data_IF_101818078966
#
_entry.id   IF_101818078966
#
_cell.length_a   1.000
_cell.length_b   1.000
_cell.length_c   1.000
_cell.angle_alpha   90.00
_cell.angle_beta   90.00
_cell.angle_gamma   90.00
#
_symmetry.space_group_name_H-M   'P 1'
#
loop_
_entity.id
_entity.type
_entity.pdbx_description
1 polymer ?
#
# COMPACT_ATOMS: atom_id res chain seq x y z
N UNK A 1 0.48 -33.70 3.84
CA UNK A 1 -1.03 -32.83 4.38
C UNK A 1 -2.17 -33.57 3.12
N UNK A 2 -2.99 -34.22 2.83
CA UNK A 2 -3.61 -34.22 1.83
C UNK A 2 -4.99 -33.48 2.61
N UNK A 3 -5.08 -32.02 1.96
CA UNK A 3 -6.56 -31.40 2.13
C UNK A 3 -7.74 -31.86 1.29
N UNK A 4 -8.28 -32.45 2.13
CA UNK A 4 -9.84 -33.12 1.64
C UNK A 4 -10.63 -31.76 1.43
N UNK A 5 -10.27 -30.81 0.56
CA UNK A 5 -11.44 -30.33 -0.04
C UNK A 5 -12.40 -31.13 -1.11
N UNK A 6 -13.32 -31.35 -1.06
CA UNK A 6 -14.81 -31.84 -2.03
C UNK A 6 -13.77 -32.27 -3.11
N UNK A 7 -13.67 -33.58 -2.87
CA UNK A 7 -12.80 -34.70 -3.85
C UNK A 7 -12.76 -34.05 -5.80
N UNK A 8 -12.98 -33.05 -5.66
CA UNK A 8 -12.86 -32.57 -7.03
C UNK A 8 -11.82 -31.49 -7.44
N UNK A 9 -11.29 -30.90 -6.20
CA UNK A 9 -10.20 -29.70 -7.09
C UNK A 9 -9.27 -30.25 -6.67
N UNK A 10 -8.35 -30.17 -7.85
CA UNK A 10 -6.74 -29.92 -8.18
C UNK A 10 -5.77 -28.94 -7.50
N UNK A 11 -5.24 -28.48 -5.97
CA UNK A 11 -4.20 -27.46 -6.28
C UNK A 11 -3.37 -27.25 -6.22
N UNK A 12 -2.88 -26.49 -7.05
CA UNK A 12 -1.35 -26.31 -7.85
C UNK A 12 -0.77 -24.54 -6.38
N UNK A 13 0.14 -25.29 -5.84
CA UNK A 13 0.50 -23.84 -5.14
C UNK A 13 0.93 -22.58 -6.30
N UNK A 14 0.61 -21.66 -5.72
CA UNK A 14 1.19 -20.45 -6.41
C UNK A 14 2.27 -19.56 -5.63
N UNK A 15 3.47 -19.29 -6.45
CA UNK A 15 4.63 -18.43 -5.69
C UNK A 15 3.75 -17.14 -4.82
N UNK A 16 4.45 -16.93 -4.01
CA UNK A 16 4.02 -15.67 -2.87
C UNK A 16 5.11 -16.29 -1.94
N UNK A 17 4.97 -14.83 -1.13
CA UNK A 17 6.17 -14.50 -0.33
C UNK A 17 5.55 -15.48 1.29
N UNK A 18 4.24 -15.87 1.08
CA UNK A 18 3.91 -16.89 2.23
C UNK A 18 3.42 -18.24 2.12
N UNK A 19 3.23 -18.83 1.10
CA UNK A 19 3.04 -19.97 0.39
C UNK A 19 1.52 -20.04 0.37
N UNK A 20 0.64 -19.48 0.98
CA UNK A 20 -0.81 -19.70 1.27
C UNK A 20 -2.21 -19.31 -0.09
N UNK A 21 -0.99 -19.29 -1.01
CA UNK A 21 -1.65 -19.24 -2.53
C UNK A 21 -2.09 -20.42 -3.16
N UNK A 22 -2.88 -20.79 -4.12
CA UNK A 22 -3.09 -21.99 -4.67
C UNK A 22 -3.74 -21.48 -5.68
N UNK A 23 -3.77 -22.17 -6.97
CA UNK A 23 -4.45 -22.50 -8.00
C UNK A 23 -5.40 -23.64 -7.97
N UNK A 24 -6.83 -23.51 -7.57
CA UNK A 24 -7.40 -24.89 -7.87
C UNK A 24 -8.24 -25.03 -9.43
N UNK A 25 -7.79 -25.65 -9.57
CA UNK A 25 -8.30 -26.38 -11.21
C UNK A 25 -9.61 -27.70 -10.89
N UNK A 26 -10.56 -27.59 -11.06
CA UNK A 26 -11.84 -28.43 -11.75
C UNK A 26 -12.41 -28.39 -12.74
N UNK A 27 -12.64 -29.65 -13.83
CA UNK A 27 -13.34 -29.64 -15.45
C UNK A 27 -13.14 -28.40 -15.94
N UNK A 28 -11.66 -27.90 -16.42
CA UNK A 28 -11.19 -26.92 -17.19
C UNK A 28 -11.85 -25.31 -16.40
N UNK A 29 -12.46 -25.45 -14.78
CA UNK A 29 -12.61 -24.15 -14.52
C UNK A 29 -11.20 -24.07 -13.27
N UNK A 30 -11.25 -23.00 -12.79
CA UNK A 30 -9.94 -21.92 -12.19
C UNK A 30 -10.23 -21.48 -11.27
N UNK A 31 -10.22 -21.83 -9.86
CA UNK A 31 -10.39 -20.45 -8.62
C UNK A 31 -9.01 -20.20 -8.27
N UNK A 32 -9.09 -19.11 -7.70
CA UNK A 32 -7.84 -18.61 -6.97
C UNK A 32 -8.58 -18.66 -5.61
N UNK A 33 -7.13 -19.94 -4.63
CA UNK A 33 -7.35 -20.18 -2.98
C UNK A 33 -6.40 -19.43 -2.57
N UNK A 34 -6.77 -18.66 -1.03
CA UNK A 34 -6.12 -17.86 -0.09
C UNK A 34 -6.21 -18.91 1.13
N UNK A 35 -5.11 -19.30 1.75
CA UNK A 35 -5.56 -19.68 3.40
C UNK A 35 -5.35 -18.47 4.42
N UNK A 36 -6.28 -18.63 4.83
CA UNK A 36 -6.25 -17.60 6.32
C UNK A 36 -6.32 -16.00 5.69
N UNK A 37 -6.89 -15.90 5.12
CA UNK A 37 -7.57 -14.68 4.30
C UNK A 37 -8.47 -14.18 5.56
N UNK A 38 -8.18 -12.50 5.20
CA UNK A 38 -8.78 -11.40 5.93
C UNK A 38 -10.56 -11.54 5.87
N UNK A 39 -11.18 -11.87 7.11
CA UNK A 39 -12.62 -11.41 6.53
C UNK A 39 -13.44 -10.32 5.95
N UNK A 40 -12.38 -9.38 5.79
CA UNK A 40 -12.60 -8.25 5.14
C UNK A 40 -12.80 -8.01 3.85
N UNK A 41 -12.18 -9.62 2.90
CA UNK A 41 -12.21 -9.60 1.76
C UNK A 41 -13.82 -9.41 1.05
N UNK A 42 -14.86 -10.38 2.03
CA UNK A 42 -15.85 -10.38 1.59
C UNK A 42 -16.56 -9.03 1.32
N UNK A 43 -16.12 -8.13 1.98
CA UNK A 43 -16.56 -6.23 2.08
C UNK A 43 -15.42 -5.55 0.78
N UNK A 44 -14.67 -6.10 0.62
CA UNK A 44 -14.15 -5.40 -0.93
C UNK A 44 -14.97 -6.02 -2.31
N UNK A 45 -14.89 -7.18 -1.84
CA UNK A 45 -15.09 -8.23 -3.21
C UNK A 45 -16.51 -7.74 -3.24
N UNK A 46 -17.06 -7.23 -2.74
CA UNK A 46 -19.14 -7.12 -2.94
C UNK A 46 -19.00 -5.43 -3.59
N UNK A 47 -17.77 -4.38 -3.12
CA UNK A 47 -17.49 -3.55 -3.75
C UNK A 47 -16.89 -3.41 -5.09
N UNK A 48 -16.48 -5.21 -5.19
CA UNK A 48 -15.12 -4.94 -6.51
C UNK A 48 -14.23 -4.18 -6.99
N UNK A 49 -13.55 -4.04 -5.39
CA UNK A 49 -11.87 -4.06 -5.28
C UNK A 49 -11.18 -5.13 -5.64
N UNK A 50 -11.61 -6.10 -5.25
CA UNK A 50 -10.89 -7.67 -5.43
C UNK A 50 -11.75 -8.20 -6.07
N UNK A 51 -11.02 -8.94 -6.75
CA UNK A 51 -11.81 -10.44 -7.46
C UNK A 51 -12.86 -10.98 -6.66
N UNK A 52 -14.33 -11.05 -7.64
CA UNK A 52 -15.74 -12.03 -6.79
C UNK A 52 -15.01 -13.23 -6.02
N UNK A 53 -15.11 -13.00 -4.98
CA UNK A 53 -15.73 -13.88 -3.53
C UNK A 53 -16.90 -14.69 -4.09
N UNK A 54 -16.11 -16.34 -4.39
CA UNK A 54 -17.32 -17.26 -4.47
C UNK A 54 -17.77 -17.83 -3.19
N UNK A 55 -16.60 -18.72 -2.40
CA UNK A 55 -16.89 -19.30 -1.30
C UNK A 55 -15.65 -18.87 -0.02
N UNK A 56 -16.01 -19.09 1.42
CA UNK A 56 -15.14 -19.07 2.68
C UNK A 56 -15.14 -20.61 2.91
N UNK A 57 -14.72 -21.32 3.36
CA UNK A 57 -14.65 -22.71 4.50
C UNK A 57 -13.46 -22.82 4.92
N UNK A 58 -14.16 -23.29 6.27
CA UNK A 58 -13.50 -23.17 7.43
C UNK A 58 -12.97 -24.82 7.65
N UNK A 59 -11.35 -25.50 7.89
CA UNK A 59 -11.32 -26.65 7.57
C UNK A 59 -11.69 -27.15 9.18
N UNK A 60 -11.30 -28.67 9.23
CA UNK A 60 -11.24 -29.14 10.73
C UNK A 60 -10.08 -29.28 11.54
N UNK A 61 -8.84 -28.48 11.06
CA UNK A 61 -7.86 -27.46 11.58
C UNK A 61 -7.97 -26.77 11.92
N UNK A 62 -9.20 -25.35 11.74
CA UNK A 62 -9.45 -24.60 11.96
C UNK A 62 -8.98 -23.53 10.93
N UNK A 63 -8.18 -23.71 9.92
CA UNK A 63 -7.71 -22.73 8.66
C UNK A 63 -9.05 -22.52 8.18
N UNK A 64 -8.84 -21.51 7.88
CA UNK A 64 -9.59 -20.48 6.95
C UNK A 64 -9.46 -20.48 5.56
N UNK A 65 -10.07 -20.88 4.54
CA UNK A 65 -10.01 -20.82 3.31
C UNK A 65 -11.00 -20.10 2.10
N UNK A 66 -10.84 -19.07 1.48
CA UNK A 66 -11.16 -18.35 0.50
C UNK A 66 -10.97 -18.94 -0.85
N UNK A 67 -12.21 -18.91 -1.37
CA UNK A 67 -11.95 -19.11 -3.15
C UNK A 67 -12.56 -18.01 -3.26
N UNK A 68 -11.65 -17.39 -4.79
CA UNK A 68 -11.82 -16.09 -5.62
C UNK A 68 -11.97 -16.26 -6.89
N UNK A 69 -12.70 -16.07 -7.90
CA UNK A 69 -12.64 -15.79 -9.05
C UNK A 69 -11.12 -15.60 -9.68
N UNK A 70 -10.64 -16.43 -10.87
CA UNK A 70 -9.64 -16.54 -11.17
C UNK A 70 -9.70 -15.55 -12.27
N UNK A 71 -8.65 -14.42 -12.48
CA UNK A 71 -8.16 -13.47 -13.45
C UNK A 71 -7.33 -13.92 -13.94
N UNK A 72 -7.89 -13.91 -15.88
CA UNK A 72 -6.86 -13.91 -17.01
C UNK A 72 -6.80 -12.00 -17.03
N UNK A 73 -5.34 -11.60 -17.06
CA UNK A 73 -4.79 -10.60 -16.87
C UNK A 73 -3.44 -10.68 -16.62
N UNK A 74 -2.90 -9.29 -16.19
CA UNK A 74 -2.08 -9.20 -16.10
C UNK A 74 -1.76 -8.45 -14.92
N UNK A 75 -0.47 -8.44 -14.33
CA UNK A 75 -0.15 -7.54 -12.98
C UNK A 75 0.55 -5.74 -13.82
N UNK A 76 0.22 -4.62 -13.51
CA UNK A 76 0.18 -3.62 -13.61
C UNK A 76 2.06 -3.36 -14.35
N UNK A 77 1.92 -2.77 -14.81
CA UNK A 77 3.72 -1.63 -14.79
C UNK A 77 3.67 -0.58 -14.85
N UNK A 78 4.73 -0.11 -14.15
CA UNK A 78 5.24 1.13 -13.69
C UNK A 78 4.46 2.37 -14.29
N UNK A 79 4.80 2.13 -15.78
CA UNK A 79 3.89 3.18 -16.55
C UNK A 79 2.00 3.42 -16.38
N UNK A 80 1.70 2.11 -16.31
CA UNK A 80 0.27 1.26 -16.11
C UNK A 80 0.00 2.23 -14.63
N UNK A 81 0.59 2.48 -13.58
CA UNK A 81 0.43 2.99 -12.16
C UNK A 81 -0.14 4.48 -12.34
N UNK A 82 0.76 4.74 -13.53
CA UNK A 82 0.70 6.82 -13.86
C UNK A 82 -0.83 6.90 -14.22
N UNK A 83 -1.72 6.41 -14.56
CA UNK A 83 -2.82 5.82 -15.08
C UNK A 83 -4.30 6.18 -14.25
N UNK A 84 -4.93 7.04 -14.73
CA UNK A 84 -5.92 7.46 -14.07
C UNK A 84 -7.16 6.35 -13.75
N UNK A 85 -6.80 4.88 -14.23
CA UNK A 85 -7.90 4.12 -13.53
C UNK A 85 -7.10 3.23 -12.01
N UNK A 86 -6.29 3.52 -11.80
CA UNK A 86 -5.48 3.13 -10.62
C UNK A 86 -5.55 3.78 -9.66
N UNK A 87 -5.64 5.63 -9.67
CA UNK A 87 -6.35 6.68 -8.68
C UNK A 87 -7.83 6.52 -8.74
N UNK A 88 -8.54 6.28 -10.05
CA UNK A 88 -10.11 5.95 -9.27
C UNK A 88 -10.25 4.72 -8.46
N UNK A 89 -9.91 3.69 -9.00
CA UNK A 89 -9.58 2.79 -7.54
C UNK A 89 -9.12 3.16 -6.50
N UNK A 90 -8.18 3.61 -6.23
CA UNK A 90 -7.75 4.11 -5.04
C UNK A 90 -8.94 4.87 -3.82
N UNK A 91 -9.74 5.54 -5.02
CA UNK A 91 -10.54 6.80 -4.31
C UNK A 91 -11.21 6.32 -3.95
N UNK A 92 -12.30 5.40 -4.77
CA UNK A 92 -13.31 4.03 -4.66
C UNK A 92 -13.57 3.86 -2.64
N UNK A 93 -12.49 2.95 -3.16
CA UNK A 93 -12.23 2.31 -1.16
C UNK A 93 -11.36 3.46 -0.13
N UNK A 94 -10.77 4.11 -0.58
CA UNK A 94 -10.75 5.36 0.21
C UNK A 94 -11.71 6.20 1.05
N UNK A 95 -13.04 6.29 0.07
CA UNK A 95 -14.25 6.99 0.13
C UNK A 95 -15.41 6.21 0.73
N UNK A 96 -15.28 5.22 0.84
CA UNK A 96 -16.42 3.97 0.82
C UNK A 96 -16.44 3.84 2.71
N UNK A 97 -17.69 4.63 2.67
CA UNK A 97 -17.56 4.62 4.26
C UNK A 97 -18.32 3.12 4.65
N UNK A 98 -18.69 2.15 3.81
CA UNK A 98 -18.98 1.03 3.88
C UNK A 98 -18.08 0.07 4.13
N UNK A 99 -17.10 0.03 3.58
CA UNK A 99 -15.37 -1.01 3.81
C UNK A 99 -14.88 -0.13 5.12
N UNK A 100 -15.13 1.55 5.49
CA UNK A 100 -14.34 1.72 6.70
C UNK A 100 -15.38 1.09 7.96
N UNK A 101 -16.64 1.12 8.04
CA UNK A 101 -17.41 0.87 9.13
C UNK A 101 -17.34 -0.64 9.13
N UNK A 102 -17.45 -1.46 8.21
CA UNK A 102 -17.09 -3.16 8.08
C UNK A 102 -15.65 -3.45 8.94
N UNK A 103 -14.39 -2.53 8.06
CA UNK A 103 -12.94 -2.56 9.62
C UNK A 103 -13.15 -2.55 10.73
N UNK A 104 -13.92 -0.78 10.92
CA UNK A 104 -13.74 -0.97 12.45
C UNK A 104 -15.04 -2.19 13.06
N UNK A 105 -15.99 -2.85 12.99
CA UNK A 105 -16.62 -3.67 13.31
C UNK A 105 -15.75 -4.95 13.01
N UNK A 106 -14.48 -5.44 12.69
CA UNK A 106 -13.89 -6.63 12.51
C UNK A 106 -12.62 -6.42 13.55
N UNK A 107 -12.74 -5.08 13.98
CA UNK A 107 -11.16 -4.42 14.85
C UNK A 107 -10.17 -4.63 13.85
N UNK A 108 -10.07 -3.77 12.76
CA UNK A 108 -9.22 -3.33 11.90
C UNK A 108 -8.27 -2.25 12.82
N UNK A 109 -7.13 -2.43 12.27
CA UNK A 109 -5.69 -1.77 13.11
C UNK A 109 -6.44 -0.07 13.12
N UNK A 110 -5.94 0.75 13.90
CA UNK A 110 -5.81 2.37 13.85
C UNK A 110 -4.66 2.82 13.48
N UNK A 111 -3.87 3.26 12.49
CA UNK A 111 -2.59 3.74 12.64
C UNK A 111 -2.63 5.20 12.43
N UNK A 112 -1.77 5.68 13.56
CA UNK A 112 -1.55 7.50 13.49
C UNK A 112 0.09 7.18 13.15
N UNK A 113 0.56 8.78 12.63
CA UNK A 113 1.91 8.71 12.63
C UNK A 113 2.82 8.20 13.16
N UNK A 114 2.52 8.40 14.44
CA UNK A 114 3.62 8.12 15.31
C UNK A 114 3.48 6.25 15.04
N UNK A 115 2.46 5.53 14.55
CA UNK A 115 2.68 3.78 14.94
C UNK A 115 3.47 3.64 13.53
N UNK A 116 3.44 4.45 12.54
CA UNK A 116 4.20 4.26 11.34
C UNK A 116 5.90 4.26 11.74
N UNK A 117 6.00 5.33 12.39
CA UNK A 117 7.97 5.53 12.78
C UNK A 117 8.40 4.73 13.97
N UNK A 118 7.23 4.06 14.57
CA UNK A 118 7.57 2.53 15.93
C UNK A 118 7.45 1.37 14.82
N UNK A 119 6.68 1.49 14.08
CA UNK A 119 7.18 0.27 13.15
C UNK A 119 8.54 0.62 11.98
N UNK A 120 8.76 1.80 12.07
CA UNK A 120 9.69 1.52 11.03
C UNK A 120 10.99 1.55 12.03
N UNK A 121 11.01 1.83 13.49
CA UNK A 121 12.30 1.24 14.01
C UNK A 121 12.28 -0.14 14.49
N UNK A 122 11.12 -0.66 14.88
CA UNK A 122 10.88 -1.99 14.68
C UNK A 122 11.93 -2.67 13.55
N UNK A 123 12.94 -3.66 14.50
CA UNK A 123 13.87 -4.43 13.69
C UNK A 123 14.38 -3.38 12.82
N UNK A 124 14.93 -2.49 13.44
CA UNK A 124 15.86 -1.51 11.99
C UNK A 124 17.26 -2.15 12.10
N UNK A 125 18.08 -2.32 11.07
CA UNK A 125 19.39 -2.81 11.68
C UNK A 125 20.15 -1.85 12.04
N UNK A 126 21.33 -2.41 12.64
CA UNK A 126 22.11 -1.30 13.00
C UNK A 126 22.90 -0.43 12.11
N UNK A 127 23.11 -1.23 11.11
CA UNK A 127 24.05 -0.13 9.94
C UNK A 127 23.09 0.97 9.88
N UNK A 128 21.46 0.88 9.13
CA UNK A 128 20.38 1.66 9.04
C UNK A 128 20.50 2.58 10.04
N UNK A 129 20.71 2.21 11.43
CA UNK A 129 20.14 3.00 12.64
C UNK A 129 21.50 3.90 12.87
N UNK A 130 22.47 3.66 12.58
CA UNK A 130 24.29 4.60 12.51
C UNK A 130 24.05 5.59 11.85
N UNK A 131 23.52 5.39 10.33
CA UNK A 131 23.19 6.46 9.65
C UNK A 131 22.76 7.77 10.04
N UNK A 132 23.48 8.52 10.38
CA UNK A 132 23.38 10.09 10.73
C UNK A 132 22.07 10.78 9.92
N UNK A 133 21.85 10.48 8.64
CA UNK A 133 21.22 11.16 7.23
C UNK A 133 19.59 10.85 7.58
N UNK A 134 19.53 9.08 8.22
CA UNK A 134 18.44 8.23 8.47
C UNK A 134 17.97 8.81 9.72
N UNK A 135 18.81 9.18 10.43
CA UNK A 135 18.16 9.63 11.82
C UNK A 135 18.13 11.04 11.63
N UNK A 136 18.54 12.37 11.02
CA UNK A 136 17.97 13.56 10.69
C UNK A 136 16.89 13.62 9.89
N UNK A 137 16.81 12.47 9.53
CA UNK A 137 15.02 12.72 8.99
C UNK A 137 14.02 12.35 9.71
N UNK A 138 14.55 10.76 10.44
CA UNK A 138 13.28 10.45 11.91
C UNK A 138 13.16 11.69 12.62
N UNK A 139 14.43 12.51 13.30
CA UNK A 139 14.23 13.40 14.01
C UNK A 139 13.04 14.53 13.49
N UNK A 140 13.41 14.83 12.03
CA UNK A 140 12.04 15.86 11.22
C UNK A 140 10.91 15.13 11.48
N UNK A 141 10.83 14.09 11.51
CA UNK A 141 9.31 13.67 11.01
C UNK A 141 8.52 13.18 12.55
N UNK A 142 9.50 13.31 13.55
CA UNK A 142 9.23 13.12 14.73
C UNK A 142 8.66 14.85 15.35
N UNK A 143 9.31 16.07 15.22
CA UNK A 143 9.31 17.07 15.30
C UNK A 143 8.13 17.67 14.66
N UNK A 144 7.46 17.15 13.79
CA UNK A 144 6.28 17.31 12.62
C UNK A 144 5.56 16.48 12.65
N UNK A 145 5.20 15.77 13.68
CA UNK A 145 4.25 14.64 14.10
C UNK A 145 2.82 15.96 13.97
N UNK A 146 2.79 16.48 14.90
CA UNK A 146 1.59 17.36 15.31
C UNK A 146 0.52 18.26 13.88
N UNK A 147 1.82 18.58 13.02
CA UNK A 147 1.05 18.79 11.68
C UNK A 147 0.24 18.01 10.87
N UNK A 148 0.36 16.52 11.61
CA UNK A 148 -0.03 15.42 10.38
C UNK A 148 -1.29 14.33 10.96
N UNK A 149 -1.17 14.48 12.58
CA UNK A 149 -2.19 14.05 13.14
C UNK A 149 -2.96 14.16 12.87
N UNK A 150 -4.27 14.88 12.71
CA UNK A 150 -5.27 15.07 12.85
C UNK A 150 -5.92 14.39 11.70
N UNK A 151 -5.76 14.15 10.26
CA UNK A 151 -6.52 13.81 9.13
C UNK A 151 -7.28 13.30 9.47
N UNK A 152 -8.31 13.09 8.27
CA UNK A 152 -9.08 12.01 8.34
C UNK A 152 -8.67 10.84 7.81
N UNK A 153 -8.82 9.29 8.96
CA UNK A 153 -8.57 8.43 8.26
C UNK A 153 -9.38 7.70 7.79
N UNK A 154 -9.18 6.59 6.80
CA UNK A 154 -10.20 5.67 6.31
C UNK A 154 -9.45 4.50 5.89
N UNK A 155 -9.87 3.54 5.00
CA UNK A 155 -8.97 1.95 4.79
C UNK A 155 -8.12 2.44 4.24
N UNK A 156 -6.76 1.91 4.24
CA UNK A 156 -5.28 1.71 3.89
C UNK A 156 -4.89 0.75 3.31
N UNK A 157 -4.88 0.40 2.23
CA UNK A 157 -4.27 -1.11 1.71
C UNK A 157 -2.69 -1.25 2.19
N UNK A 158 -2.09 -0.42 2.72
CA UNK A 158 -0.64 -0.02 3.66
C UNK A 158 0.53 -1.09 2.58
N UNK A 159 0.34 -1.55 1.88
CA UNK A 159 0.75 -2.47 0.99
C UNK A 159 1.18 -2.20 -0.28
N UNK A 160 1.11 -1.14 -0.75
CA UNK A 160 0.80 -0.79 -2.06
C UNK A 160 2.31 -1.44 -3.02
N UNK A 161 2.12 -1.99 -4.33
CA UNK A 161 3.00 -1.84 -5.38
C UNK A 161 2.02 -2.38 -6.29
N UNK A 162 2.96 -2.39 -7.44
CA UNK A 162 2.42 -3.20 -8.96
C UNK A 162 1.97 -4.16 -9.26
N UNK A 163 2.38 -4.92 -8.46
CA UNK A 163 1.97 -6.42 -8.46
C UNK A 163 0.51 -6.69 -7.94
N UNK A 164 0.25 -5.75 -7.06
CA UNK A 164 -0.87 -6.21 -6.37
C UNK A 164 -2.15 -5.35 -7.16
N UNK A 165 -1.98 -4.75 -8.03
CA UNK A 165 -2.97 -4.48 -9.32
C UNK A 165 -2.90 -5.30 -10.50
N UNK A 166 -3.68 -6.25 -10.25
CA UNK A 166 -4.26 -6.70 -11.61
C UNK A 166 -5.06 -6.07 -12.48
N UNK A 167 -4.99 -6.17 -13.55
CA UNK A 167 -5.93 -5.47 -14.80
C UNK A 167 -6.27 -6.85 -15.36
N UNK A 168 -7.82 -7.03 -15.81
CA UNK A 168 -8.26 -8.46 -16.18
C UNK A 168 -8.08 -8.02 -18.27
N UNK A 169 -8.89 -9.55 -18.63
CA UNK A 169 -9.07 -9.05 -20.02
C UNK A 169 -10.30 -8.25 -20.39
N UNK A 170 -11.36 -8.42 -19.36
CA UNK A 170 -12.49 -7.47 -19.57
C UNK A 170 -12.00 -6.10 -18.70
N UNK A 171 -10.51 -5.51 -19.00
CA UNK A 171 -10.64 -3.84 -18.71
C UNK A 171 -10.99 -3.50 -17.25
N UNK A 172 -11.13 -4.69 -16.01
CA UNK A 172 -11.52 -4.04 -14.94
C UNK A 172 -10.13 -4.20 -14.08
N UNK A 173 -9.86 -2.82 -13.42
CA UNK A 173 -8.63 -3.66 -12.37
C UNK A 173 -9.38 -3.60 -11.47
N UNK A 174 -8.24 -4.44 -10.47
CA UNK A 174 -8.38 -5.32 -9.13
C UNK A 174 -7.14 -5.10 -7.91
N UNK A 175 -7.38 -4.44 -6.96
CA UNK A 175 -6.44 -4.73 -6.09
C UNK A 175 -6.72 -5.53 -5.08
N UNK A 176 -5.52 -6.79 -4.63
CA UNK A 176 -5.47 -7.84 -4.20
C UNK A 176 -4.34 -7.57 -3.15
N UNK A 177 -4.45 -8.68 -2.40
CA UNK A 177 -3.57 -8.93 -1.16
C UNK A 177 -3.43 -7.66 0.40
N UNK A 178 -4.80 -7.90 0.47
CA UNK A 178 -5.13 -7.24 1.77
C UNK A 178 -4.38 -7.47 3.30
N UNK A 179 -3.68 -8.04 3.20
CA UNK A 179 -3.18 -8.52 4.72
C UNK A 179 -2.66 -7.65 6.22
N UNK A 180 -2.24 -6.66 5.01
CA UNK A 180 -1.42 -5.70 5.86
C UNK A 180 -3.20 -4.00 5.95
N UNK A 181 -3.97 -4.48 5.78
CA UNK A 181 -5.28 -3.54 5.36
C UNK A 181 -5.62 -2.60 7.10
N UNK A 182 -5.43 -1.60 6.97
CA UNK A 182 -5.84 -0.98 8.51
C UNK A 182 -6.33 0.33 7.74
N UNK A 183 -6.75 1.37 9.01
CA UNK A 183 -7.06 2.27 9.37
C UNK A 183 -6.22 3.86 9.34
N UNK A 184 -6.36 4.34 8.37
CA UNK A 184 -4.76 5.44 8.00
C UNK A 184 -5.28 6.39 7.69
N UNK A 185 -4.24 7.87 7.71
CA UNK A 185 -4.17 9.05 6.39
C UNK A 185 -4.17 8.43 5.08
N UNK A 186 -5.22 8.54 3.95
CA UNK A 186 -5.41 8.02 2.51
C UNK A 186 -3.83 8.36 1.77
N UNK A 187 -3.14 9.67 2.56
CA UNK A 187 -2.21 9.88 2.02
C UNK A 187 -1.01 9.06 2.05
N UNK A 188 -1.21 8.34 3.19
CA UNK A 188 0.34 7.25 3.38
C UNK A 188 -0.12 6.26 2.08
N UNK A 189 -1.24 5.54 1.57
CA UNK A 189 -1.44 4.86 0.58
C UNK A 189 -1.23 6.11 -0.72
N UNK A 190 -1.27 7.07 -1.22
CA UNK A 190 -1.24 7.79 -2.32
C UNK A 190 0.38 7.71 -2.47
N UNK A 191 1.09 8.28 -1.30
CA UNK A 191 2.82 8.42 -1.49
C UNK A 191 3.32 6.79 -1.59
N UNK A 192 3.01 6.03 -1.25
CA UNK A 192 3.40 4.68 -1.15
C UNK A 192 3.49 4.21 -2.94
N UNK A 193 2.83 5.29 -3.63
CA UNK A 193 2.50 4.74 -5.02
C UNK A 193 3.79 5.88 -6.20
N UNK A 194 3.46 6.97 -5.36
CA UNK A 194 4.29 8.30 -5.82
C UNK A 194 5.86 8.00 -5.63
N UNK A 195 6.61 7.36 -4.17
CA UNK A 195 7.39 7.80 -4.25
C UNK A 195 8.10 6.72 -5.08
N UNK A 196 7.38 5.15 -5.59
CA UNK A 196 7.95 4.19 -6.33
C UNK A 196 7.67 4.14 -7.80
N UNK A 197 6.69 4.88 -8.48
CA UNK A 197 6.25 4.47 -9.70
C UNK A 197 5.77 5.67 -10.01
N UNK A 198 6.20 7.34 -9.78
CA UNK A 198 5.45 8.72 -10.55
C UNK A 198 6.54 9.56 -10.69
N UNK A 199 7.24 9.88 -11.29
CA UNK A 199 8.63 11.11 -11.25
C UNK A 199 7.96 12.32 -10.92
N UNK A 200 8.29 12.90 -10.06
CA UNK A 200 8.19 13.98 -8.87
C UNK A 200 7.47 15.29 -10.23
N UNK A 201 7.81 15.15 -11.00
CA UNK A 201 7.45 16.71 -11.99
C UNK A 201 6.08 15.66 -12.39
N UNK A 202 5.34 15.02 -12.38
CA UNK A 202 3.98 14.36 -12.64
C UNK A 202 3.09 14.50 -11.46
N UNK A 203 3.16 14.47 -10.14
CA UNK A 203 2.76 14.28 -9.14
C UNK A 203 1.37 15.35 -9.18
N UNK A 204 1.70 16.75 -9.49
CA UNK A 204 0.34 17.34 -9.47
C UNK A 204 -0.37 16.66 -10.64
N UNK A 205 0.03 16.60 -11.06
CA UNK A 205 -1.25 15.92 -12.61
C UNK A 205 -1.82 14.25 -11.90
N UNK A 206 -1.01 13.82 -11.35
CA UNK A 206 -1.54 12.47 -10.96
C UNK A 206 -2.31 13.07 -9.42
N UNK A 207 -2.13 14.13 -8.87
CA UNK A 207 -2.99 14.56 -7.65
C UNK A 207 -4.58 14.76 -8.29
N UNK A 208 -4.26 15.63 -9.72
CA UNK A 208 -5.41 15.67 -10.23
C UNK A 208 -6.51 14.46 -10.96
N UNK A 209 -6.18 13.30 -10.92
CA UNK A 209 -6.68 12.52 -11.51
C UNK A 209 -7.04 11.72 -9.98
N UNK A 210 -6.13 12.03 -8.97
CA UNK A 210 -7.46 11.44 -8.23
C UNK A 210 -8.20 12.29 -7.63
N UNK A 211 -8.85 13.66 -8.07
CA UNK A 211 -9.02 14.67 -7.75
C UNK A 211 -8.53 14.80 -6.35
N UNK A 212 -7.18 15.06 -5.64
CA UNK A 212 -6.60 15.96 -4.39
C UNK A 212 -6.63 17.31 -4.46
N UNK A 213 -7.35 17.92 -3.68
CA UNK A 213 -6.47 19.24 -3.32
C UNK A 213 -5.71 19.07 -2.72
N UNK A 214 -4.65 19.69 -3.40
CA UNK A 214 -3.00 20.17 -2.24
C UNK A 214 -3.29 21.67 -1.65
N UNK A 215 -4.17 21.51 -0.20
CA UNK A 215 -3.81 22.35 0.42
C UNK A 215 -2.37 22.48 1.19
N UNK A 216 -2.00 23.54 1.95
CA UNK A 216 -0.46 23.49 2.46
C UNK A 216 -0.57 22.50 4.21
N UNK A 217 -1.64 22.01 4.49
CA UNK A 217 -1.98 20.81 5.33
C UNK A 217 -1.88 19.68 4.72
N UNK A 218 -2.55 19.46 3.42
CA UNK A 218 -2.70 18.65 2.67
C UNK A 218 -0.74 18.33 2.31
N UNK A 219 -0.17 19.35 1.74
CA UNK A 219 1.33 19.13 1.35
C UNK A 219 2.38 18.54 2.38
N UNK A 220 2.03 19.42 3.66
CA UNK A 220 2.35 18.87 4.69
C UNK A 220 2.81 17.14 5.27
N UNK A 221 1.40 16.20 5.09
CA UNK A 221 1.00 15.27 5.07
C UNK A 221 1.74 14.57 3.86
N UNK A 222 1.56 15.18 2.30
CA UNK A 222 2.18 13.96 1.41
C UNK A 222 4.35 14.58 1.96
N UNK A 223 4.29 15.08 2.14
CA UNK A 223 5.90 15.35 2.46
C UNK A 223 6.54 14.38 3.63
N UNK A 224 5.70 14.15 4.57
CA UNK A 224 5.37 13.58 5.40
C UNK A 224 5.35 12.39 5.28
N UNK A 225 4.50 11.82 4.62
CA UNK A 225 4.26 10.33 4.34
C UNK A 225 5.31 9.71 3.45
N UNK A 226 5.58 10.83 2.42
CA UNK A 226 6.62 10.47 1.81
C UNK A 226 8.04 10.21 1.82
N UNK A 227 8.26 10.88 2.90
CA UNK A 227 9.32 10.54 3.72
C UNK A 227 9.54 9.51 4.42
N UNK A 228 8.29 8.99 5.11
CA UNK A 228 8.39 7.43 5.69
C UNK A 228 7.90 6.75 4.85
N UNK A 229 7.62 6.53 3.79
CA UNK A 229 7.52 5.50 3.02
C UNK A 229 8.53 5.77 2.09
N UNK A 230 9.90 6.37 1.84
CA UNK A 230 10.98 6.32 1.68
C UNK A 230 11.85 5.86 2.31
N UNK A 231 11.77 5.75 4.08
CA UNK A 231 12.59 4.95 4.50
C UNK A 231 11.87 3.59 5.07
N UNK A 232 10.92 3.44 4.95
CA UNK A 232 10.08 1.96 4.79
C UNK A 232 10.86 0.97 3.48
N UNK A 233 10.90 1.71 2.26
CA UNK A 233 11.27 1.43 1.14
C UNK A 233 12.80 0.87 1.09
N UNK A 234 13.60 1.83 1.77
CA UNK A 234 15.16 1.77 1.96
C UNK A 234 15.36 0.31 3.02
N UNK A 235 14.44 0.63 4.01
CA UNK A 235 14.69 -0.71 4.94
C UNK A 235 14.37 -1.99 4.54
N UNK A 236 12.84 -2.17 3.65
CA UNK A 236 13.03 -3.91 2.95
C UNK A 236 14.15 -4.11 1.57
N UNK A 237 14.67 -2.72 1.28
CA UNK A 237 15.72 -3.20 -0.08
C UNK A 237 16.77 -3.66 0.39
N UNK A 238 17.54 -3.02 1.90
CA UNK A 238 18.39 -3.44 2.88
C UNK A 238 18.23 -4.79 2.96
N UNK A 239 17.21 -5.00 3.61
CA UNK A 239 16.85 -6.30 3.89
C UNK A 239 17.25 -6.98 2.94
N UNK A 240 16.64 -7.43 1.57
CA UNK A 240 16.52 -8.17 0.54
C UNK A 240 18.06 -7.68 -0.18
N UNK A 241 19.05 -6.94 0.29
CA UNK A 241 20.52 -6.43 -0.58
C UNK A 241 20.42 -6.02 -1.83
N UNK A 242 19.25 -5.25 -2.28
CA UNK A 242 19.06 -4.33 -3.70
C UNK A 242 19.71 -3.37 -3.54
N UNK A 243 20.84 -2.95 -3.85
CA UNK A 243 21.51 -1.89 -3.51
C UNK A 243 20.98 -0.88 -4.46
N UNK A 244 20.64 -1.49 -5.79
CA UNK A 244 20.56 -0.42 -6.88
C UNK A 244 19.26 0.46 -6.68
N UNK A 245 18.46 -0.07 -5.89
CA UNK A 245 16.95 0.08 -5.57
C UNK A 245 17.02 1.39 -4.23
N UNK A 246 18.39 0.64 -3.20
CA UNK A 246 18.19 1.74 -1.94
C UNK A 246 18.92 3.40 -2.54
N UNK A 247 19.89 2.94 -3.80
CA UNK A 247 20.28 4.39 -3.65
C UNK A 247 19.08 5.19 -4.90
N UNK A 248 18.29 4.47 -5.16
CA UNK A 248 17.11 5.51 -6.15
C UNK A 248 16.58 6.19 -5.01
N UNK A 249 16.08 5.24 -4.35
CA UNK A 249 15.09 5.67 -2.71
C UNK A 249 15.87 7.11 -2.14
N UNK A 250 17.22 6.73 -1.83
CA UNK A 250 18.17 7.37 -1.07
C UNK A 250 18.41 8.53 -2.15
N UNK A 251 18.01 8.65 -3.34
CA UNK A 251 18.48 9.86 -4.18
C UNK A 251 17.23 10.75 -3.59
N UNK A 252 15.84 10.32 -3.88
CA UNK A 252 14.76 10.63 -3.56
C UNK A 252 14.24 11.10 -2.56
N UNK A 253 14.63 10.72 -1.34
CA UNK A 253 14.76 11.12 0.07
C UNK A 253 15.24 12.40 0.47
N UNK A 254 16.88 12.23 -0.11
CA UNK A 254 17.45 13.71 0.01
C UNK A 254 16.61 14.65 -0.62
N UNK A 255 16.57 14.21 -1.92
CA UNK A 255 15.52 15.49 -2.56
C UNK A 255 14.63 16.05 -1.97
N UNK A 256 13.65 15.23 -1.55
CA UNK A 256 12.70 15.80 -1.11
C UNK A 256 13.07 16.67 0.63
N UNK A 257 13.68 15.86 1.46
CA UNK A 257 14.48 16.36 2.90
C UNK A 257 14.91 17.62 2.90
N UNK A 258 15.49 18.11 2.00
CA UNK A 258 16.70 19.13 1.60
C UNK A 258 15.79 20.08 1.52
N UNK A 259 14.65 20.08 0.43
CA UNK A 259 13.67 20.66 -0.19
C UNK A 259 12.22 20.54 0.80
N UNK A 260 12.06 20.53 2.34
CA UNK A 260 11.04 19.86 3.24
C UNK A 260 10.48 21.52 3.53
N UNK A 261 9.30 21.52 4.13
CA UNK A 261 8.90 22.74 4.26
C UNK A 261 9.15 23.30 5.15
N UNK A 262 9.29 22.58 6.40
CA UNK A 262 10.26 23.49 7.68
C UNK A 262 11.66 23.06 7.53
N UNK A 263 12.20 23.97 6.98
CA UNK A 263 13.78 24.18 7.32
C UNK A 263 14.34 25.13 8.40
N UNK A 264 14.95 24.12 9.09
CA UNK A 264 15.77 25.33 10.63
C UNK A 264 16.22 26.60 10.14
N UNK A 265 15.53 27.11 10.43
CA UNK A 265 15.63 28.33 10.73
C UNK A 265 14.58 29.50 9.75
N UNK A 266 13.61 29.86 10.01
CA UNK A 266 12.84 30.68 9.86
C UNK A 266 12.19 31.26 8.29
N UNK A 267 12.07 30.26 7.14
CA UNK A 267 11.80 30.46 6.04
C UNK A 267 10.24 29.45 6.21
N UNK A 268 9.51 30.03 6.17
CA UNK A 268 8.48 29.22 5.69
C UNK A 268 8.37 28.59 3.89
N UNK A 269 8.00 27.93 3.68
CA UNK A 269 8.61 27.85 1.75
C UNK A 269 7.10 28.38 1.34
N UNK A 270 6.59 28.88 0.50
CA UNK A 270 5.88 29.04 -0.67
C UNK A 270 5.69 27.76 -1.34
N UNK A 271 4.18 27.26 -1.16
CA UNK A 271 4.09 25.91 -1.79
C UNK A 271 4.18 26.70 -3.05
N UNK A 272 4.68 26.45 -4.26
CA UNK A 272 4.81 26.49 -5.22
C UNK A 272 4.95 25.21 -6.48
N UNK A 273 5.43 23.89 -6.34
CA UNK A 273 4.89 22.77 -7.09
C UNK A 273 6.49 22.05 -7.19
N UNK A 274 6.21 20.51 -6.86
CA UNK A 274 7.30 19.72 -6.75
C UNK A 274 8.12 19.38 -7.63
N UNK A 275 8.51 20.26 -8.61
CA UNK A 275 9.38 20.87 -9.79
C UNK A 275 10.66 20.39 -9.10
N UNK A 276 11.26 19.66 -10.20
CA UNK A 276 13.05 19.61 -9.75
C UNK A 276 13.27 21.49 -10.32
N UNK A 277 13.84 22.21 -9.98
CA UNK A 277 14.64 23.09 -10.45
C UNK A 277 16.05 22.76 -10.72
#
# INVERSE_FOLDING_TARGET
>A
MEFQFDKEWTLHPIGGDTGQAFMGTHNQERIFLKRNSSLFLAALSMEGITPRLIWTKRTASGDVYSAQEWLYGHTLSAQEIQQGIVTKLMSRYHHSDNLYNMLVKIGGKTYKPEDFLHEFENNLSEDLDSLTYINSVKDYLYDTLSFVQNARRTVCHSDLNRRNFILSEDHRLYLVDWEKVCIADPIFDITQLLVQYIPLEDWDHWFDLYNLHVSEETYLRIEWYSLMNLLFLIKADYQKKRIYHINESILLLRHIYENRYFKSSNQEKTITSWSID
#
